data_IF_794944837454
#
_entry.id   IF_794944837454
#
_cell.length_a   1.000
_cell.length_b   1.000
_cell.length_c   1.000
_cell.angle_alpha   90.00
_cell.angle_beta   90.00
_cell.angle_gamma   90.00
#
_symmetry.space_group_name_H-M   'P 1'
#
loop_
_entity.id
_entity.type
_entity.pdbx_description
1 polymer ?
#
# COMPACT_ATOMS: atom_id res chain seq x y z
N UNK A 1 4.42 -28.73 -8.03
CA UNK A 1 4.94 -27.20 -7.63
C UNK A 1 4.58 -26.54 -9.86
N UNK A 2 3.66 -25.55 -9.69
CA UNK A 2 4.03 -25.68 -11.45
C UNK A 2 4.91 -25.07 -11.10
N UNK A 3 5.78 -24.96 -12.35
CA UNK A 3 6.88 -24.41 -12.70
C UNK A 3 6.79 -22.79 -13.20
N UNK A 4 7.41 -21.83 -12.55
CA UNK A 4 6.65 -20.64 -13.14
C UNK A 4 7.74 -19.81 -14.09
N UNK A 5 6.94 -20.44 -15.10
CA UNK A 5 7.98 -19.79 -16.74
C UNK A 5 7.78 -18.47 -17.17
N UNK A 6 8.59 -17.35 -17.21
CA UNK A 6 8.10 -16.22 -17.10
C UNK A 6 7.62 -16.03 -18.97
N UNK A 7 7.94 -16.60 -19.93
CA UNK A 7 7.30 -16.97 -21.10
C UNK A 7 6.08 -17.21 -21.65
N UNK A 8 5.24 -18.40 -20.38
CA UNK A 8 4.09 -18.31 -20.25
C UNK A 8 2.93 -17.49 -20.26
N UNK A 9 2.06 -17.42 -21.07
CA UNK A 9 0.93 -16.27 -20.80
C UNK A 9 0.41 -16.40 -19.37
N UNK A 10 0.48 -15.13 -18.72
CA UNK A 10 -0.89 -15.07 -17.58
C UNK A 10 -2.12 -16.10 -17.56
N UNK A 11 -2.20 -16.15 -16.57
CA UNK A 11 -3.33 -17.27 -16.22
C UNK A 11 -4.83 -15.91 -16.75
N UNK A 12 -5.94 -16.42 -17.33
CA UNK A 12 -6.86 -15.67 -18.58
C UNK A 12 -7.83 -15.22 -16.82
N UNK A 13 -7.88 -15.41 -15.79
CA UNK A 13 -8.36 -14.73 -15.22
C UNK A 13 -7.64 -13.20 -14.28
N UNK A 14 -6.53 -13.22 -14.43
CA UNK A 14 -5.21 -12.47 -13.88
C UNK A 14 -5.86 -11.45 -15.37
N UNK A 15 -5.16 -11.82 -16.44
CA UNK A 15 -5.64 -11.01 -17.80
C UNK A 15 -6.84 -10.23 -18.16
N UNK A 16 -7.74 -10.61 -17.44
CA UNK A 16 -9.23 -10.13 -17.62
C UNK A 16 -9.24 -9.17 -16.76
N UNK A 17 -8.74 -9.13 -15.20
CA UNK A 17 -8.70 -7.98 -14.20
C UNK A 17 -7.68 -7.12 -14.34
N UNK A 18 -6.64 -7.21 -15.22
CA UNK A 18 -6.03 -6.55 -15.49
C UNK A 18 -6.50 -5.44 -16.70
N UNK A 19 -6.72 -6.12 -17.71
CA UNK A 19 -7.67 -5.13 -19.08
C UNK A 19 -8.95 -4.60 -18.35
N UNK A 20 -9.79 -5.19 -17.12
CA UNK A 20 -10.81 -4.57 -16.47
C UNK A 20 -10.46 -3.12 -16.50
N UNK A 21 -9.50 -3.20 -14.95
CA UNK A 21 -9.26 -2.17 -14.49
C UNK A 21 -8.01 -0.99 -15.86
N UNK A 22 -7.13 -1.50 -16.39
CA UNK A 22 -6.93 -0.86 -17.74
C UNK A 22 -8.16 -0.09 -18.51
N UNK A 23 -9.25 0.03 -18.56
CA UNK A 23 -10.25 0.44 -19.12
C UNK A 23 -11.15 1.00 -18.74
N UNK A 24 -10.83 1.25 -16.82
CA UNK A 24 -11.79 2.13 -16.38
C UNK A 24 -11.73 3.28 -16.21
N UNK A 25 -12.29 4.58 -16.19
CA UNK A 25 -12.03 5.66 -16.30
C UNK A 25 -12.23 5.99 -14.54
N UNK A 26 -11.12 7.02 -14.39
CA UNK A 26 -10.90 7.62 -12.75
C UNK A 26 -12.29 7.31 -12.18
N UNK A 27 -13.27 8.18 -12.47
CA UNK A 27 -14.29 8.37 -11.49
C UNK A 27 -15.36 6.45 -11.65
N UNK A 28 -14.92 5.86 -12.09
CA UNK A 28 -14.97 4.31 -11.98
C UNK A 28 -14.41 3.41 -10.99
N UNK A 29 -12.91 4.14 -11.01
CA UNK A 29 -11.83 3.66 -10.34
C UNK A 29 -12.32 3.64 -9.03
N UNK A 30 -12.94 5.19 -8.92
CA UNK A 30 -13.12 5.78 -7.01
C UNK A 30 -14.32 4.85 -6.74
N UNK A 31 -15.20 4.39 -7.20
CA UNK A 31 -16.45 3.65 -7.16
C UNK A 31 -16.19 2.24 -6.56
N UNK A 32 -15.02 1.42 -7.41
CA UNK A 32 -14.92 0.03 -7.55
C UNK A 32 -14.56 -0.32 -6.00
N UNK A 33 -15.41 -1.23 -4.92
CA UNK A 33 -15.79 -1.29 -4.05
C UNK A 33 -14.01 -2.49 -3.93
N UNK A 34 -13.99 -3.26 -4.88
CA UNK A 34 -12.68 -4.31 -5.23
C UNK A 34 -11.57 -3.68 -5.00
N UNK A 35 -11.23 -2.16 -5.14
CA UNK A 35 -9.76 -1.77 -5.29
C UNK A 35 -10.35 -1.20 -3.34
N UNK A 36 -8.86 -1.68 -2.98
CA UNK A 36 -8.41 -1.29 -1.47
C UNK A 36 -7.84 0.32 -1.45
N UNK A 37 -8.51 0.81 -0.84
CA UNK A 37 -8.11 2.21 -0.08
C UNK A 37 -7.06 2.08 1.38
N UNK A 38 -6.52 2.18 1.11
CA UNK A 38 -5.76 2.53 2.73
C UNK A 38 -5.43 4.10 2.83
N UNK A 39 -5.87 5.05 2.07
CA UNK A 39 -5.86 6.36 2.68
C UNK A 39 -5.94 6.74 4.47
N UNK A 40 -7.41 6.09 4.44
CA UNK A 40 -7.99 6.18 5.67
C UNK A 40 -7.90 5.11 6.46
N UNK A 41 -8.05 4.63 7.65
CA UNK A 41 -8.79 3.56 8.52
C UNK A 41 -9.83 3.04 8.23
N UNK A 42 -10.96 4.01 7.68
CA UNK A 42 -12.34 4.26 7.87
C UNK A 42 -12.84 3.02 6.22
N UNK A 43 -11.61 3.79 5.62
CA UNK A 43 -11.73 3.15 3.85
C UNK A 43 -11.20 2.19 3.81
N UNK A 44 -10.31 1.55 4.20
CA UNK A 44 -9.27 0.57 4.38
C UNK A 44 -9.96 -0.75 5.04
N UNK A 45 -11.09 -0.60 6.09
CA UNK A 45 -11.89 -1.55 7.14
C UNK A 45 -13.34 -2.01 6.24
N UNK A 46 -13.60 -1.08 5.18
CA UNK A 46 -14.94 -1.41 4.12
C UNK A 46 -14.71 -2.72 4.01
N UNK A 47 -13.44 -2.86 3.60
CA UNK A 47 -13.46 -4.57 2.85
C UNK A 47 -13.20 -5.70 3.90
N UNK A 48 -13.62 -6.61 4.57
CA UNK A 48 -14.08 -7.54 4.99
C UNK A 48 -12.80 -8.61 5.33
N UNK A 49 -12.00 -8.54 4.36
CA UNK A 49 -11.15 -8.98 4.00
C UNK A 49 -9.52 -8.82 4.62
N UNK A 50 -9.61 -7.23 4.85
CA UNK A 50 -8.26 -6.25 5.26
C UNK A 50 -8.53 -6.17 7.08
N UNK A 51 -7.75 -6.54 7.37
CA UNK A 51 -7.35 -6.06 8.80
C UNK A 51 -6.41 -5.53 9.55
N UNK A 52 -6.59 -4.40 10.44
CA UNK A 52 -5.61 -3.94 11.31
C UNK A 52 -4.50 -5.28 12.08
N UNK A 53 -3.07 -5.24 11.51
CA UNK A 53 -2.35 -6.07 12.07
C UNK A 53 -1.36 -5.42 13.44
N UNK A 54 -0.90 -4.21 13.35
CA UNK A 54 -0.17 -3.64 13.37
C UNK A 54 -0.26 -2.31 13.36
N UNK A 55 0.22 -1.00 14.17
CA UNK A 55 0.66 0.26 14.66
C UNK A 55 1.81 0.57 15.14
N UNK A 56 2.31 1.59 13.92
CA UNK A 56 3.45 2.02 14.53
C UNK A 56 3.83 3.58 14.64
N UNK A 57 4.38 3.54 15.50
CA UNK A 57 4.86 5.43 15.64
C UNK A 57 5.44 5.86 14.80
N UNK A 58 5.04 7.18 14.59
CA UNK A 58 5.81 7.55 13.41
C UNK A 58 7.17 8.14 13.89
N UNK A 59 7.71 8.06 15.09
CA UNK A 59 9.06 8.44 15.77
C UNK A 59 9.81 7.40 15.29
N UNK A 60 9.52 6.17 15.54
CA UNK A 60 10.08 4.72 15.56
C UNK A 60 10.57 4.35 13.84
N UNK A 61 9.50 4.56 13.00
CA UNK A 61 9.53 4.65 11.60
C UNK A 61 10.59 5.60 11.06
N UNK A 62 10.29 6.71 11.76
CA UNK A 62 11.26 7.67 11.09
C UNK A 62 12.75 7.33 11.71
N UNK A 63 13.16 7.13 12.64
CA UNK A 63 14.46 6.82 13.79
C UNK A 63 15.11 5.44 12.79
N UNK A 64 14.01 4.02 12.13
CA UNK A 64 14.23 3.49 11.35
C UNK A 64 14.78 3.80 9.96
N UNK A 65 14.02 4.58 9.22
CA UNK A 65 14.23 4.90 7.68
C UNK A 65 15.97 5.49 8.26
N UNK A 66 16.36 6.74 8.76
CA UNK A 66 17.32 7.24 8.84
C UNK A 66 18.60 5.95 9.16
N UNK A 67 18.22 5.02 9.81
CA UNK A 67 19.24 3.86 10.16
C UNK A 67 19.40 3.40 9.18
N UNK A 68 18.25 3.16 8.40
CA UNK A 68 18.56 2.08 7.35
C UNK A 68 18.93 2.81 6.00
N UNK A 69 18.94 4.27 5.73
CA UNK A 69 19.25 4.61 4.89
C UNK A 69 20.30 5.42 4.84
N UNK A 70 21.48 5.46 5.68
CA UNK A 70 22.26 5.84 6.39
C UNK A 70 22.46 7.13 6.62
N UNK A 71 23.66 7.44 7.73
CA UNK A 71 24.13 9.24 8.60
C UNK A 71 24.60 9.74 7.26
N UNK A 72 24.35 9.78 6.01
CA UNK A 72 24.88 10.83 5.27
C UNK A 72 23.57 12.22 5.41
N UNK A 73 24.47 13.53 5.56
CA UNK A 73 24.15 14.59 5.51
C UNK A 73 23.24 15.19 3.92
N UNK A 74 22.39 13.79 3.19
CA UNK A 74 22.15 14.50 1.65
C UNK A 74 20.56 13.76 1.66
N UNK A 75 19.98 14.60 2.62
CA UNK A 75 18.41 15.50 2.53
C UNK A 75 18.23 15.83 3.29
N UNK A 76 18.38 17.52 3.48
CA UNK A 76 17.71 17.97 4.14
C UNK A 76 16.01 18.07 3.26
N UNK A 77 15.00 17.24 3.32
CA UNK A 77 14.06 16.58 3.61
C UNK A 77 13.62 16.24 4.37
N UNK A 78 12.88 16.86 6.03
CA UNK A 78 12.04 16.86 6.22
C UNK A 78 10.49 16.58 5.43
N UNK A 79 10.66 17.36 4.06
CA UNK A 79 9.56 17.91 3.04
C UNK A 79 9.24 16.59 2.21
N UNK A 80 7.64 16.49 2.33
CA UNK A 80 6.96 15.26 1.95
C UNK A 80 6.60 14.34 2.09
N UNK A 81 7.29 13.54 3.62
CA UNK A 81 6.75 12.84 4.16
C UNK A 81 5.49 13.43 5.55
N UNK A 82 3.84 13.39 4.93
CA UNK A 82 3.00 13.62 5.54
C UNK A 82 2.88 12.62 6.90
N UNK A 83 3.97 12.94 7.84
CA UNK A 83 3.72 12.24 9.09
C UNK A 83 3.13 12.22 10.16
N UNK A 84 2.79 13.48 9.96
CA UNK A 84 1.40 14.31 11.18
C UNK A 84 0.73 13.48 11.87
N UNK A 85 0.21 12.11 11.74
CA UNK A 85 -0.32 11.13 12.75
C UNK A 85 0.54 10.46 13.48
N UNK A 86 0.36 10.77 14.76
CA UNK A 86 1.20 10.01 15.68
C UNK A 86 1.81 8.80 15.31
N UNK A 87 0.30 7.94 15.08
CA UNK A 87 0.78 6.23 14.88
C UNK A 87 0.21 5.86 12.94
N UNK A 88 0.97 5.33 12.50
CA UNK A 88 0.27 4.38 11.22
C UNK A 88 0.03 3.23 11.28
N UNK A 89 -1.43 2.67 10.65
CA UNK A 89 -2.01 1.58 10.92
C UNK A 89 -1.18 0.64 9.74
N UNK A 90 -1.01 -0.84 9.93
CA UNK A 90 -0.53 -1.56 8.91
C UNK A 90 -1.89 -2.41 8.88
N UNK A 91 -1.86 -3.17 7.75
CA UNK A 91 -2.80 -3.92 7.42
C UNK A 91 -2.33 -5.36 6.72
N UNK A 92 -3.41 -6.13 6.79
CA UNK A 92 -2.64 -7.42 5.90
C UNK A 92 -4.22 -7.39 5.35
N UNK A 93 -3.87 -8.64 4.21
CA UNK A 93 -5.69 -9.05 3.28
C UNK A 93 -5.54 -10.53 3.57
N UNK A 94 -6.69 -10.94 4.10
CA UNK A 94 -6.45 -12.62 4.67
C UNK A 94 -6.52 -13.60 3.05
N UNK A 95 -6.35 -13.41 2.02
CA UNK A 95 -6.44 -14.11 0.97
C UNK A 95 -4.51 -13.90 0.61
N UNK A 96 -4.07 -12.97 0.67
CA UNK A 96 -2.04 -12.62 1.28
C UNK A 96 -1.51 -12.48 2.18
N UNK A 97 -1.53 -14.04 3.01
CA UNK A 97 -1.25 -13.96 4.80
C UNK A 97 0.38 -13.56 4.10
N UNK A 98 0.84 -12.49 5.01
CA UNK A 98 2.23 -12.66 5.41
C UNK A 98 2.70 -11.17 4.63
N UNK A 99 1.75 -10.95 3.64
CA UNK A 99 2.04 -9.25 3.30
C UNK A 99 1.67 -8.01 3.98
N UNK A 100 2.18 -7.39 4.68
CA UNK A 100 1.65 -5.93 5.38
C UNK A 100 1.81 -4.71 4.32
N UNK A 101 0.71 -4.31 4.32
CA UNK A 101 0.43 -2.96 3.75
C UNK A 101 0.46 -1.45 4.82
N UNK A 102 0.78 -0.59 4.29
CA UNK A 102 0.78 1.10 5.16
C UNK A 102 0.54 1.99 3.84
N UNK A 103 -0.14 3.29 4.52
CA UNK A 103 0.08 4.14 3.87
C UNK A 103 0.68 5.33 4.00
N UNK A 104 1.58 6.05 3.31
CA UNK A 104 2.55 6.94 3.47
C UNK A 104 2.32 8.06 2.83
N UNK A 105 1.30 8.97 2.84
CA UNK A 105 0.95 10.11 2.50
C UNK A 105 2.35 10.98 2.40
N UNK A 106 2.03 11.39 1.00
CA UNK A 106 3.13 12.83 0.49
C UNK A 106 2.21 13.93 0.37
N UNK A 107 2.77 14.84 0.89
CA UNK A 107 1.67 16.59 0.40
C UNK A 107 2.40 16.89 -0.77
N UNK A 108 1.42 16.87 -2.14
CA UNK A 108 1.77 17.57 -3.06
C UNK A 108 1.79 18.95 -2.92
N UNK A 109 2.56 20.03 -3.60
CA UNK A 109 2.81 21.16 -3.18
C UNK A 109 2.20 21.45 -4.36
#
# INVERSE_FOLDING_TARGET
MHHLDPHVRPPEGIRKVYKKYQKMSPEQLNQDTDILDLSSPAAALLNKKVRLVKQYATEELTATFRTFAGDEDTVTQEEDLDLSSSSRPVYEHEDMPGRNFFCIAFEEF
#
